data_IF_472283188216
#
_entry.id   IF_472283188216
#
_cell.length_a   1.000
_cell.length_b   1.000
_cell.length_c   1.000
_cell.angle_alpha   90.00
_cell.angle_beta   90.00
_cell.angle_gamma   90.00
#
_symmetry.space_group_name_H-M   'P 1'
#
loop_
_entity.id
_entity.type
_entity.pdbx_description
1 polymer ?
#
# COMPACT_ATOMS: atom_id res chain seq x y z
N UNK A 1 26.18 -22.00 12.31
CA UNK A 1 25.19 -21.91 11.04
C UNK A 1 24.29 -20.52 11.53
N UNK A 2 24.15 -19.96 10.93
CA UNK A 2 23.02 -18.85 10.63
C UNK A 2 21.73 -19.34 10.80
N UNK A 3 21.25 -19.07 11.82
CA UNK A 3 19.68 -19.59 12.25
C UNK A 3 18.69 -18.67 10.90
N UNK A 4 18.00 -19.32 10.04
CA UNK A 4 16.59 -19.31 9.34
C UNK A 4 16.00 -18.48 10.70
N UNK A 5 15.43 -17.43 10.37
CA UNK A 5 14.49 -16.45 10.98
C UNK A 5 13.43 -15.25 10.60
N UNK A 6 12.99 -15.14 10.58
CA UNK A 6 11.97 -13.83 10.60
C UNK A 6 11.97 -12.70 9.47
N UNK A 7 13.41 -12.26 9.53
CA UNK A 7 14.10 -10.81 9.22
C UNK A 7 14.79 -11.56 8.07
N UNK A 8 15.31 -12.84 8.04
CA UNK A 8 15.83 -13.55 6.61
C UNK A 8 14.47 -13.96 5.56
N UNK A 9 13.88 -14.81 6.24
CA UNK A 9 12.79 -15.25 5.17
C UNK A 9 11.94 -13.98 4.75
N UNK A 10 11.62 -12.74 5.34
CA UNK A 10 11.07 -11.07 5.36
C UNK A 10 12.15 -10.69 3.99
N UNK A 11 13.55 -10.77 4.34
CA UNK A 11 14.54 -9.84 3.07
C UNK A 11 13.94 -10.45 1.91
N UNK A 12 14.47 -12.18 2.27
CA UNK A 12 14.26 -12.89 0.90
C UNK A 12 12.81 -12.67 -0.17
N UNK A 13 11.77 -12.34 0.64
CA UNK A 13 10.34 -12.70 -0.35
C UNK A 13 10.08 -10.95 -0.58
N UNK A 14 11.11 -9.99 -0.14
CA UNK A 14 11.04 -8.54 -0.65
C UNK A 14 11.96 -8.73 -1.73
N UNK A 15 13.09 -9.55 -1.62
CA UNK A 15 14.00 -9.61 -3.26
C UNK A 15 13.10 -10.70 -4.40
N UNK A 16 12.26 -11.93 -3.92
CA UNK A 16 11.63 -12.01 -4.83
C UNK A 16 10.65 -11.20 -5.77
N UNK A 17 9.79 -10.58 -4.63
CA UNK A 17 8.71 -9.24 -5.37
C UNK A 17 9.79 -8.32 -6.29
N UNK A 18 10.66 -7.99 -5.63
CA UNK A 18 11.30 -6.80 -6.69
C UNK A 18 12.23 -7.82 -7.81
N UNK A 19 12.15 -8.75 -7.95
CA UNK A 19 12.21 -9.38 -9.16
C UNK A 19 11.31 -9.78 -10.29
N UNK A 20 10.02 -9.84 -9.65
CA UNK A 20 8.50 -9.77 -10.32
C UNK A 20 8.53 -8.39 -10.97
N UNK A 21 9.37 -7.46 -10.33
CA UNK A 21 8.99 -5.99 -10.73
C UNK A 21 8.37 -5.29 -10.14
N UNK A 22 7.92 -5.49 -8.66
CA UNK A 22 7.08 -4.77 -7.36
C UNK A 22 8.33 -4.05 -6.80
N UNK A 23 8.04 -2.92 -6.77
CA UNK A 23 8.66 -2.04 -6.34
C UNK A 23 8.52 -2.39 -4.23
N UNK A 24 9.70 -1.91 -3.83
CA UNK A 24 9.44 -2.11 -2.13
C UNK A 24 9.53 -0.58 -1.66
N UNK A 25 9.05 -0.25 -0.71
CA UNK A 25 8.50 0.74 0.20
C UNK A 25 9.20 0.54 1.60
N UNK A 26 10.08 1.29 2.12
CA UNK A 26 10.44 0.82 3.68
C UNK A 26 9.07 2.32 4.51
N UNK A 27 8.72 0.99 5.00
CA UNK A 27 7.14 1.75 5.66
C UNK A 27 7.49 2.94 6.77
N UNK A 28 8.93 3.01 7.53
CA UNK A 28 9.10 4.10 8.16
C UNK A 28 9.31 5.45 7.31
N UNK A 29 9.57 5.15 5.98
CA UNK A 29 9.79 6.38 5.22
C UNK A 29 8.58 7.02 4.37
N UNK A 30 7.22 6.26 4.84
CA UNK A 30 6.15 6.96 4.74
C UNK A 30 5.08 7.35 5.64
N UNK A 31 5.64 7.16 7.19
CA UNK A 31 5.13 6.80 8.21
C UNK A 31 4.11 8.48 8.47
N UNK A 32 3.58 8.20 8.95
CA UNK A 32 2.98 10.03 9.85
C UNK A 32 3.75 10.50 9.99
N UNK A 33 5.12 10.38 11.14
CA UNK A 33 5.77 10.87 11.32
C UNK A 33 7.12 11.15 10.75
N UNK A 34 7.25 11.01 9.23
CA UNK A 34 8.27 10.57 8.37
C UNK A 34 8.50 12.18 7.50
N UNK A 35 9.38 12.49 6.82
CA UNK A 35 9.51 13.79 5.89
C UNK A 35 8.14 13.64 4.39
N UNK A 36 7.83 12.29 4.04
CA UNK A 36 7.20 12.14 3.08
C UNK A 36 5.80 11.06 3.41
N UNK A 37 5.00 11.72 4.65
CA UNK A 37 4.25 10.92 4.83
C UNK A 37 2.85 10.84 3.92
N UNK A 38 2.57 9.29 3.71
CA UNK A 38 1.70 8.80 2.79
C UNK A 38 0.87 8.06 3.81
N UNK A 39 1.26 8.16 5.25
CA UNK A 39 -0.05 7.96 5.98
C UNK A 39 -0.43 9.01 6.99
N UNK A 40 -1.68 9.06 7.13
CA UNK A 40 -1.84 10.08 8.26
C UNK A 40 -2.19 9.53 9.93
N UNK A 41 -2.54 7.99 10.04
CA UNK A 41 -1.86 6.95 11.19
C UNK A 41 -1.41 5.97 11.17
N UNK A 42 -0.62 5.23 12.49
CA UNK A 42 -0.04 4.13 11.62
C UNK A 42 -0.97 2.81 11.66
N UNK A 43 -2.65 3.17 11.92
CA UNK A 43 -3.68 2.06 11.82
C UNK A 43 -4.53 2.39 10.48
N UNK A 44 -3.95 3.25 9.40
CA UNK A 44 -4.23 3.64 8.38
C UNK A 44 -3.46 1.56 7.50
N UNK A 45 -4.72 1.07 7.15
CA UNK A 45 -3.82 0.18 6.04
C UNK A 45 -4.09 0.17 4.78
N UNK A 46 -5.21 1.80 4.44
CA UNK A 46 -4.81 1.87 2.72
C UNK A 46 -4.15 3.33 2.66
N UNK A 47 -3.38 2.91 1.64
CA UNK A 47 -2.66 4.23 1.38
C UNK A 47 -3.63 4.84 -0.02
N UNK A 48 -4.41 5.87 0.96
CA UNK A 48 -5.65 6.79 0.15
C UNK A 48 -4.86 7.28 -1.00
N UNK A 49 -4.15 8.30 -1.21
CA UNK A 49 -3.79 8.64 -2.46
C UNK A 49 -3.41 8.07 -3.24
N UNK A 50 -2.41 6.67 -3.18
CA UNK A 50 -1.67 5.47 -4.48
C UNK A 50 -2.95 5.28 -4.77
N UNK A 51 -4.20 4.92 -3.96
CA UNK A 51 -5.42 4.08 -4.39
C UNK A 51 -6.43 5.02 -5.11
N UNK A 52 -6.42 6.37 -4.72
CA UNK A 52 -6.91 6.94 -5.84
C UNK A 52 -6.20 7.44 -7.40
N UNK A 53 -4.91 7.58 -7.31
CA UNK A 53 -3.88 7.52 -8.73
C UNK A 53 -3.99 6.31 -9.49
N UNK A 54 -4.22 5.07 -8.63
CA UNK A 54 -4.23 3.99 -9.38
C UNK A 54 -5.50 3.69 -10.11
N UNK A 55 -6.73 3.70 -9.21
CA UNK A 55 -8.00 3.67 -9.73
C UNK A 55 -8.29 4.85 -10.70
N UNK A 56 -7.51 5.89 -10.82
CA UNK A 56 -7.73 6.70 -12.26
C UNK A 56 -6.60 6.33 -13.37
N UNK A 57 -5.91 6.06 -12.86
CA UNK A 57 -4.76 5.27 -14.14
C UNK A 57 -5.44 4.31 -14.94
N UNK A 58 -5.57 3.12 -13.60
CA UNK A 58 -6.14 1.51 -14.42
C UNK A 58 -7.92 1.64 -15.31
N UNK A 59 -8.36 3.05 -14.93
CA UNK A 59 -10.22 3.25 -15.24
C UNK A 59 -10.57 4.32 -15.79
N UNK A 60 -9.50 5.26 -17.22
CA UNK A 60 -9.37 6.05 -17.60
C UNK A 60 -10.90 6.22 -18.24
N UNK A 61 -11.30 5.09 -18.13
CA UNK A 61 -12.95 5.70 -18.99
C UNK A 61 -14.20 5.69 -18.19
N UNK A 62 -13.97 5.28 -17.10
CA UNK A 62 -14.68 5.73 -16.23
C UNK A 62 -15.26 6.87 -15.52
N UNK A 63 -16.11 7.60 -15.29
CA UNK A 63 -16.30 8.20 -14.76
C UNK A 63 -15.61 8.95 -13.65
N UNK A 64 -15.03 10.35 -13.12
CA UNK A 64 -14.70 10.31 -11.66
C UNK A 64 -15.11 10.27 -10.55
N UNK A 65 -16.68 10.67 -10.80
CA UNK A 65 -17.84 9.98 -9.75
C UNK A 65 -17.56 9.03 -9.24
N UNK A 66 -18.13 7.84 -10.14
CA UNK A 66 -17.86 6.45 -9.81
C UNK A 66 -16.30 5.70 -9.56
N UNK A 67 -15.85 6.05 -9.91
CA UNK A 67 -14.08 6.02 -9.44
C UNK A 67 -14.16 6.72 -7.85
N UNK A 68 -14.81 7.84 -7.39
CA UNK A 68 -14.81 8.09 -6.26
C UNK A 68 -15.80 8.00 -5.56
N UNK A 69 -16.76 6.75 -5.86
CA UNK A 69 -17.61 5.96 -5.21
C UNK A 69 -17.19 4.81 -4.91
N UNK A 70 -16.36 4.10 -5.79
CA UNK A 70 -16.06 2.81 -5.38
C UNK A 70 -14.50 3.16 -4.28
N UNK A 71 -13.65 4.11 -4.37
CA UNK A 71 -13.21 4.43 -3.47
C UNK A 71 -13.26 4.85 -2.43
N UNK A 72 -14.95 5.32 -1.63
CA UNK A 72 -15.59 5.35 -0.64
C UNK A 72 -16.18 3.89 -0.32
N UNK A 73 -16.75 3.06 -1.19
CA UNK A 73 -16.63 1.64 -0.78
C UNK A 73 -15.79 0.98 -0.49
N UNK A 74 -14.36 1.53 -0.64
CA UNK A 74 -13.22 0.55 -0.01
C UNK A 74 -12.95 0.45 1.44
N UNK A 75 -13.09 2.17 1.35
CA UNK A 75 -12.60 2.89 2.45
C UNK A 75 -13.35 2.37 4.35
N UNK A 76 -15.40 2.17 3.36
CA UNK A 76 -15.69 1.48 4.09
C UNK A 76 -15.51 -0.17 4.70
N UNK A 77 -14.87 -0.35 3.90
CA UNK A 77 -14.69 -2.14 4.27
C UNK A 77 -13.62 -2.02 5.82
N UNK A 78 -14.55 -1.97 6.71
CA UNK A 78 -13.80 -2.79 8.30
C UNK A 78 -13.46 -4.01 7.81
N UNK A 79 -12.68 -4.30 8.57
CA UNK A 79 -11.90 -5.49 8.45
C UNK A 79 -12.60 -6.29 9.85
N UNK A 80 -13.54 -7.55 9.42
CA UNK A 80 -14.58 -7.67 10.03
C UNK A 80 -13.50 -8.58 11.17
N UNK A 81 -13.68 -8.16 13.06
CA UNK A 81 -12.78 -8.62 14.39
C UNK A 81 -12.28 -9.77 14.51
#
# INVERSE_FOLDING_TARGET
>A
MTKLNENAIEKFAIYLFEQLGYEYIYAPSIAPDSDNPQRKSFEEVLLVERLQEAVSRINPNVPATAQAEAIKEIERIHSPE
#
